data_IF_592007412186
#
_entry.id   IF_592007412186
#
_cell.length_a   1.000
_cell.length_b   1.000
_cell.length_c   1.000
_cell.angle_alpha   90.00
_cell.angle_beta   90.00
_cell.angle_gamma   90.00
#
_symmetry.space_group_name_H-M   'P 1'
#
loop_
_entity.id
_entity.type
_entity.pdbx_description
1 polymer ?
#
# COMPACT_ATOMS: atom_id res chain seq x y z
N UNK A 1 2.44 9.64 7.47
CA UNK A 1 3.00 10.42 6.03
C UNK A 1 3.53 11.63 6.64
N UNK A 2 4.99 11.70 6.99
CA UNK A 2 5.77 13.13 6.65
C UNK A 2 6.47 13.41 5.59
N UNK A 3 7.17 12.92 4.77
CA UNK A 3 7.15 13.19 3.39
C UNK A 3 6.28 13.08 2.49
N UNK A 4 6.08 13.31 0.49
CA UNK A 4 5.36 13.01 -0.16
C UNK A 4 6.57 13.38 -1.09
N UNK A 5 7.02 12.40 -1.59
CA UNK A 5 8.28 12.36 -2.77
C UNK A 5 7.71 12.48 -4.07
N UNK A 6 7.56 12.74 -4.95
CA UNK A 6 7.01 12.89 -6.40
C UNK A 6 8.10 12.76 -7.77
N UNK A 7 8.00 11.42 -8.03
CA UNK A 7 8.35 11.98 -9.43
C UNK A 7 7.74 12.72 -10.55
N UNK A 8 8.18 13.20 -11.69
CA UNK A 8 7.69 14.66 -12.68
C UNK A 8 6.91 13.86 -13.68
N UNK A 9 7.32 13.22 -14.95
CA UNK A 9 6.77 12.64 -15.79
C UNK A 9 5.74 11.52 -15.32
N UNK A 10 4.45 12.11 -16.03
CA UNK A 10 3.67 10.54 -15.88
C UNK A 10 2.59 10.77 -14.63
N UNK A 11 3.78 11.49 -13.61
CA UNK A 11 2.85 11.89 -12.13
C UNK A 11 2.38 13.01 -12.28
N UNK A 12 3.36 13.97 -11.69
CA UNK A 12 2.95 15.59 -11.65
C UNK A 12 2.41 16.30 -13.17
N UNK A 13 3.20 15.81 -14.40
CA UNK A 13 3.13 16.90 -15.62
C UNK A 13 2.91 15.60 -16.49
N UNK A 14 2.31 15.81 -17.76
CA UNK A 14 2.55 14.90 -19.06
C UNK A 14 3.40 15.33 -19.86
N UNK A 15 4.69 15.15 -20.07
CA UNK A 15 5.81 15.78 -20.88
C UNK A 15 6.57 14.97 -21.71
N UNK A 16 5.87 13.57 -21.79
CA UNK A 16 6.29 12.61 -23.02
C UNK A 16 6.31 12.80 -24.39
N UNK A 17 5.34 13.42 -24.54
CA UNK A 17 4.26 13.78 -26.05
C UNK A 17 5.18 14.85 -26.58
N UNK A 18 5.80 16.02 -26.09
CA UNK A 18 6.48 16.67 -26.57
C UNK A 18 7.85 16.52 -26.55
N UNK A 19 8.29 15.35 -26.37
CA UNK A 19 9.87 14.83 -26.51
C UNK A 19 9.89 14.50 -28.10
N UNK A 20 8.81 13.58 -27.93
CA UNK A 20 8.83 13.07 -29.55
C UNK A 20 8.33 14.05 -30.73
N UNK A 21 7.34 14.92 -30.54
CA UNK A 21 6.56 16.06 -30.88
C UNK A 21 8.26 17.55 -31.85
N UNK A 22 9.32 16.62 -30.71
CA UNK A 22 10.42 18.07 -30.95
C UNK A 22 11.61 17.04 -32.00
N UNK A 23 11.24 16.14 -31.79
CA UNK A 23 12.35 15.76 -32.98
C UNK A 23 11.76 15.34 -34.35
N UNK A 24 10.50 15.14 -34.04
CA UNK A 24 9.26 14.86 -35.94
C UNK A 24 9.71 16.40 -36.48
N UNK A 25 9.59 17.85 -35.51
CA UNK A 25 9.87 18.60 -35.67
C UNK A 25 11.01 19.49 -36.28
N UNK A 26 12.06 18.88 -35.44
CA UNK A 26 13.14 18.93 -36.31
C UNK A 26 13.40 18.39 -37.61
N UNK A 27 13.57 17.39 -37.76
CA UNK A 27 13.69 16.82 -38.58
C UNK A 27 13.30 17.33 -40.03
N UNK A 28 11.89 17.72 -39.74
CA UNK A 28 10.50 17.84 -40.87
C UNK A 28 11.17 19.74 -41.25
N UNK A 29 11.52 20.72 -40.07
CA UNK A 29 12.15 22.13 -40.49
C UNK A 29 13.66 21.74 -40.86
N UNK A 30 14.89 21.16 -40.25
CA UNK A 30 16.05 21.14 -40.55
C UNK A 30 16.32 20.76 -41.68
N UNK A 31 15.99 19.30 -41.82
CA UNK A 31 15.97 18.27 -42.73
C UNK A 31 15.79 18.12 -43.89
N UNK A 32 14.02 18.06 -43.64
CA UNK A 32 13.14 17.94 -44.30
C UNK A 32 12.88 16.48 -44.47
N UNK A 33 12.91 15.76 -43.71
CA UNK A 33 13.28 14.62 -43.52
C UNK A 33 11.18 13.96 -42.16
N UNK A 34 10.64 12.93 -42.92
CA UNK A 34 9.95 12.58 -41.99
C UNK A 34 10.02 11.24 -41.49
N UNK A 35 10.29 11.13 -39.81
CA UNK A 35 10.75 10.27 -39.04
C UNK A 35 9.80 9.18 -39.41
N UNK A 36 10.13 7.88 -39.32
CA UNK A 36 9.30 6.65 -39.17
C UNK A 36 8.95 5.97 -38.29
N UNK A 37 8.26 5.46 -37.77
CA UNK A 37 7.44 4.80 -36.49
C UNK A 37 8.89 4.16 -35.59
N UNK A 38 9.87 3.93 -35.82
CA UNK A 38 10.63 2.88 -36.00
C UNK A 38 11.77 3.71 -35.06
N UNK A 39 12.23 4.82 -35.92
CA UNK A 39 12.77 5.61 -35.58
C UNK A 39 12.17 6.60 -33.78
N UNK A 40 10.99 6.80 -34.21
CA UNK A 40 9.92 7.31 -33.15
C UNK A 40 10.08 6.58 -31.79
N UNK A 41 9.87 5.26 -32.17
CA UNK A 41 9.71 4.52 -30.77
C UNK A 41 11.57 3.93 -30.33
N UNK A 42 12.09 4.05 -30.91
CA UNK A 42 13.76 4.41 -30.52
C UNK A 42 14.25 5.47 -29.84
N UNK A 43 13.58 6.38 -29.98
CA UNK A 43 13.38 7.74 -29.38
C UNK A 43 13.00 7.54 -27.93
N UNK A 44 12.02 7.08 -27.81
CA UNK A 44 11.03 7.01 -26.40
C UNK A 44 11.66 6.51 -25.35
N UNK A 45 11.86 7.16 -24.32
CA UNK A 45 12.80 6.61 -22.99
C UNK A 45 14.14 6.93 -22.94
N UNK A 46 14.92 7.60 -24.14
CA UNK A 46 16.18 7.28 -24.01
C UNK A 46 16.90 8.86 -23.14
N UNK A 47 18.37 8.35 -23.03
CA UNK A 47 18.96 9.59 -22.12
C UNK A 47 19.32 10.41 -23.50
N UNK A 48 19.11 11.91 -23.30
CA UNK A 48 19.22 13.26 -23.78
C UNK A 48 20.65 12.67 -25.29
N UNK A 49 21.63 12.44 -24.98
CA UNK A 49 22.43 12.04 -25.79
C UNK A 49 22.80 11.00 -26.60
N UNK A 50 22.03 10.00 -26.26
CA UNK A 50 21.61 9.03 -27.07
C UNK A 50 20.39 8.70 -28.13
N UNK A 51 19.65 9.71 -27.87
CA UNK A 51 18.02 10.18 -28.47
C UNK A 51 18.57 10.78 -29.91
N UNK A 52 20.03 12.02 -29.14
CA UNK A 52 20.77 12.82 -29.84
C UNK A 52 21.22 12.31 -31.16
N UNK A 53 22.28 10.91 -30.65
CA UNK A 53 22.88 10.00 -31.05
C UNK A 53 22.25 9.41 -32.43
N UNK A 54 20.56 8.50 -32.07
CA UNK A 54 20.16 8.04 -32.32
C UNK A 54 19.44 8.82 -33.70
N UNK A 55 18.63 10.25 -33.80
CA UNK A 55 18.19 11.51 -34.36
C UNK A 55 19.50 11.74 -35.38
N UNK A 56 20.70 12.20 -34.92
CA UNK A 56 21.54 12.41 -36.10
C UNK A 56 21.64 11.18 -37.20
N UNK A 57 22.01 9.60 -36.79
CA UNK A 57 21.60 8.87 -37.95
C UNK A 57 20.76 8.88 -38.28
N UNK A 58 19.26 8.91 -38.33
CA UNK A 58 18.25 9.06 -38.73
C UNK A 58 17.65 10.01 -39.58
N UNK A 59 19.14 10.98 -39.49
CA UNK A 59 18.82 12.38 -40.28
C UNK A 59 19.64 12.29 -41.48
N UNK A 60 20.48 11.56 -41.34
CA UNK A 60 22.28 11.52 -42.28
C UNK A 60 23.13 12.22 -42.29
N UNK A 61 23.48 12.47 -40.59
CA UNK A 61 24.29 13.29 -40.07
C UNK A 61 25.15 12.41 -39.25
N UNK A 62 26.62 12.54 -39.07
CA UNK A 62 27.09 11.96 -38.29
C UNK A 62 27.43 12.36 -36.62
N UNK A 63 26.98 11.23 -35.81
CA UNK A 63 26.71 11.26 -34.35
C UNK A 63 28.02 11.75 -33.73
N UNK A 64 28.96 13.10 -34.15
CA UNK A 64 30.02 13.45 -33.23
C UNK A 64 29.64 14.38 -32.12
N UNK A 65 30.53 14.57 -31.71
CA UNK A 65 30.50 15.62 -30.33
C UNK A 65 29.21 16.38 -30.87
N UNK A 66 30.18 17.31 -31.96
CA UNK A 66 29.50 18.69 -31.86
C UNK A 66 27.90 18.71 -32.61
N UNK A 67 27.64 17.54 -33.21
CA UNK A 67 26.28 17.38 -33.88
C UNK A 67 25.50 16.84 -32.81
N UNK A 68 25.84 16.20 -32.04
CA UNK A 68 25.18 15.69 -30.97
C UNK A 68 24.98 16.77 -29.79
N UNK A 69 25.75 17.61 -29.58
CA UNK A 69 25.24 19.05 -28.64
C UNK A 69 24.82 19.92 -29.44
N UNK A 70 24.81 20.08 -30.50
CA UNK A 70 23.74 21.02 -31.57
C UNK A 70 22.58 20.61 -31.71
N UNK A 71 22.23 19.21 -31.91
CA UNK A 71 21.05 18.67 -31.63
C UNK A 71 20.38 18.17 -30.08
N UNK A 72 20.88 18.11 -29.44
CA UNK A 72 20.26 18.50 -27.92
C UNK A 72 19.79 19.88 -27.59
N UNK A 73 21.02 20.71 -27.99
CA UNK A 73 20.33 22.02 -27.59
C UNK A 73 19.61 22.65 -28.40
N UNK A 74 19.40 21.97 -29.91
CA UNK A 74 18.20 22.45 -30.42
C UNK A 74 16.57 22.04 -30.02
N UNK A 75 16.59 20.81 -29.27
CA UNK A 75 16.05 19.85 -28.87
C UNK A 75 15.79 20.78 -27.64
N UNK A 76 16.44 21.02 -26.98
CA UNK A 76 15.77 21.28 -25.57
C UNK A 76 15.25 22.53 -25.49
N UNK A 77 15.94 23.42 -26.69
CA UNK A 77 15.44 24.80 -26.69
C UNK A 77 13.29 24.84 -26.92
N UNK A 78 13.49 23.96 -28.11
CA UNK A 78 12.13 23.96 -29.05
C UNK A 78 11.43 22.86 -27.47
N UNK A 79 11.77 21.94 -26.71
CA UNK A 79 10.93 21.58 -26.08
C UNK A 79 10.27 22.54 -24.90
N UNK A 80 11.36 23.33 -24.09
CA UNK A 80 11.30 24.29 -23.33
C UNK A 80 10.16 25.27 -24.03
N UNK A 81 10.26 25.83 -25.31
CA UNK A 81 9.35 26.82 -25.78
C UNK A 81 7.96 26.08 -26.25
N UNK A 82 7.79 24.80 -26.22
CA UNK A 82 6.42 23.99 -25.97
C UNK A 82 6.01 23.76 -25.11
N UNK A 83 6.78 23.62 -24.32
CA UNK A 83 6.10 23.47 -22.25
C UNK A 83 5.80 24.76 -21.75
N UNK A 84 6.38 25.48 -22.52
CA UNK A 84 5.66 27.39 -21.48
C UNK A 84 4.90 27.42 -22.81
N UNK A 85 4.03 27.49 -24.09
CA UNK A 85 3.02 27.44 -24.73
C UNK A 85 1.99 26.82 -24.82
N UNK A 86 2.52 25.37 -23.47
CA UNK A 86 1.12 24.85 -23.49
C UNK A 86 1.10 24.54 -21.72
N UNK A 87 1.35 25.71 -21.00
CA UNK A 87 1.91 25.18 -19.00
C UNK A 87 0.51 24.62 -18.57
N UNK A 88 -0.87 25.19 -19.13
CA UNK A 88 -2.09 25.27 -18.42
C UNK A 88 -2.56 23.74 -18.73
N UNK A 89 -2.09 22.99 -19.56
CA UNK A 89 -2.33 21.61 -20.23
C UNK A 89 -1.47 20.61 -19.94
N UNK A 90 -0.07 20.89 -19.08
CA UNK A 90 0.81 20.25 -18.41
C UNK A 90 0.43 19.13 -17.45
N UNK A 91 -0.19 19.97 -16.33
CA UNK A 91 -0.32 19.24 -14.83
C UNK A 91 -1.24 18.55 -14.99
N UNK A 92 -1.28 17.79 -14.47
CA UNK A 92 -1.68 16.25 -13.91
C UNK A 92 -3.22 16.87 -13.11
N UNK A 93 -4.41 15.43 -13.46
CA UNK A 93 -5.17 16.12 -12.58
C UNK A 93 -5.18 15.77 -11.20
N UNK A 94 -5.37 16.60 -10.79
CA UNK A 94 -5.17 16.79 -8.75
C UNK A 94 -4.22 17.07 -8.42
N UNK A 95 -3.31 17.65 -9.38
CA UNK A 95 -1.49 18.04 -8.78
C UNK A 95 -1.84 19.28 -8.00
N UNK A 96 -2.74 19.79 -8.17
CA UNK A 96 -2.35 21.55 -7.45
C UNK A 96 -2.97 21.08 -6.29
N UNK A 97 -4.36 20.18 -6.00
CA UNK A 97 -5.34 20.44 -5.83
C UNK A 97 -4.25 19.05 -4.05
N UNK A 98 -3.68 18.23 -4.58
CA UNK A 98 -3.07 17.48 -3.62
C UNK A 98 -1.59 18.07 -3.05
N UNK A 99 -1.03 18.76 -3.45
CA UNK A 99 0.41 19.78 -3.55
C UNK A 99 -0.23 20.94 -2.08
N UNK A 100 -1.30 21.29 -2.47
CA UNK A 100 -1.89 22.45 -1.44
C UNK A 100 -2.43 21.73 -0.55
N UNK A 101 -3.18 20.39 -0.32
CA UNK A 101 -3.26 20.10 0.92
C UNK A 101 -2.33 18.58 1.72
N UNK A 102 -1.17 18.87 1.35
CA UNK A 102 0.43 18.08 1.88
C UNK A 102 0.59 19.73 2.33
N UNK A 103 0.87 20.77 1.84
CA UNK A 103 1.08 21.94 2.63
C UNK A 103 0.63 22.11 3.68
N UNK A 104 -0.87 22.17 4.11
CA UNK A 104 -1.51 22.64 4.99
C UNK A 104 -1.77 21.67 5.90
N UNK A 105 -0.89 20.40 5.94
CA UNK A 105 -0.88 19.47 6.81
C UNK A 105 -0.02 19.58 7.27
N UNK A 106 1.49 20.18 7.15
CA UNK A 106 2.92 20.25 6.97
C UNK A 106 3.45 19.13 6.26
N UNK A 107 2.78 18.33 5.29
CA UNK A 107 3.78 17.30 5.04
C UNK A 107 4.93 17.70 4.11
N UNK A 108 6.00 17.29 4.31
CA UNK A 108 7.46 18.06 3.39
C UNK A 108 7.08 17.68 1.93
N UNK A 109 7.65 18.04 1.14
CA UNK A 109 7.49 17.90 -0.20
C UNK A 109 8.51 17.55 -0.79
N UNK A 110 9.17 16.96 -1.72
CA UNK A 110 9.93 16.73 -2.31
C UNK A 110 9.91 16.20 -3.92
N UNK A 111 10.34 17.09 -5.16
CA UNK A 111 10.80 16.62 -6.31
C UNK A 111 11.86 15.80 -6.68
N UNK A 112 11.18 14.83 -7.06
CA UNK A 112 12.45 13.22 -7.51
C UNK A 112 12.42 12.80 -9.05
N UNK A 113 13.06 14.17 -9.65
CA UNK A 113 13.12 13.54 -11.33
C UNK A 113 14.59 13.42 -11.63
N UNK A 114 15.00 12.34 -12.28
CA UNK A 114 16.38 12.27 -13.15
C UNK A 114 16.05 13.67 -14.56
N UNK A 115 15.30 14.78 -14.50
CA UNK A 115 14.89 15.54 -15.67
C UNK A 115 16.41 16.21 -15.78
N UNK A 116 17.02 17.08 -16.26
CA UNK A 116 17.66 18.22 -16.26
C UNK A 116 16.57 19.19 -16.06
N UNK A 117 15.61 18.93 -16.65
CA UNK A 117 14.69 20.45 -17.33
C UNK A 117 13.93 20.54 -15.88
N UNK A 118 13.75 19.56 -14.75
CA UNK A 118 13.17 19.60 -13.67
C UNK A 118 12.13 21.09 -12.68
N UNK A 119 13.40 21.40 -12.53
CA UNK A 119 13.07 22.97 -11.91
C UNK A 119 12.57 23.88 -12.76
N UNK A 120 12.76 23.86 -13.88
CA UNK A 120 12.36 24.89 -15.12
C UNK A 120 10.63 24.34 -15.09
N UNK A 121 10.25 23.48 -15.78
CA UNK A 121 9.05 22.89 -15.23
C UNK A 121 8.13 23.26 -14.06
N UNK A 122 8.83 23.00 -13.13
CA UNK A 122 7.95 23.60 -11.41
C UNK A 122 7.39 25.02 -12.18
N UNK A 123 8.59 25.47 -12.13
CA UNK A 123 8.65 27.28 -12.32
C UNK A 123 7.82 28.12 -13.45
N UNK A 124 7.64 26.79 -14.93
CA UNK A 124 6.15 27.66 -15.94
C UNK A 124 5.09 27.43 -15.44
N UNK A 125 5.06 25.87 -14.54
CA UNK A 125 3.90 25.82 -14.27
C UNK A 125 3.63 25.91 -12.59
N UNK A 126 4.13 26.90 -12.00
CA UNK A 126 3.90 27.71 -10.87
C UNK A 126 3.71 26.72 -9.72
N UNK A 127 3.96 25.53 -9.42
CA UNK A 127 4.40 24.44 -8.71
C UNK A 127 5.42 24.64 -7.64
N UNK A 128 6.92 24.93 -7.88
CA UNK A 128 8.09 25.61 -7.36
C UNK A 128 7.94 25.54 -6.00
N UNK A 129 6.31 26.58 -6.01
CA UNK A 129 6.23 27.36 -4.28
C UNK A 129 6.07 26.06 -3.15
N UNK A 130 5.36 24.52 -3.66
CA UNK A 130 4.93 23.66 -3.06
C UNK A 130 6.30 22.93 -2.45
N UNK A 131 7.57 22.75 -2.95
CA UNK A 131 8.30 21.87 -2.92
C UNK A 131 9.32 22.13 -1.75
N UNK A 132 9.32 21.74 -0.52
CA UNK A 132 10.79 21.88 0.11
C UNK A 132 12.21 21.41 -0.18
N UNK A 133 12.07 20.51 -1.18
CA UNK A 133 13.27 20.21 -2.06
C UNK A 133 13.29 19.70 -3.16
N UNK A 134 14.38 19.61 -3.91
CA UNK A 134 14.63 19.90 -5.38
C UNK A 134 15.61 18.49 -6.14
N UNK A 135 15.49 17.20 -5.93
CA UNK A 135 16.65 17.21 -6.37
C UNK A 135 17.50 17.55 -7.39
N UNK A 136 18.78 17.58 -7.29
CA UNK A 136 19.74 17.35 -8.64
C UNK A 136 20.25 16.35 -9.67
N UNK A 137 19.40 16.59 -10.82
CA UNK A 137 19.32 15.64 -11.57
C UNK A 137 21.10 15.40 -11.95
N UNK A 138 21.70 15.95 -11.76
CA UNK A 138 23.27 16.32 -12.39
C UNK A 138 24.06 15.50 -10.88
N UNK A 139 23.20 15.15 -9.91
CA UNK A 139 24.74 14.62 -8.87
C UNK A 139 23.81 13.13 -8.71
N UNK A 140 22.80 12.60 -9.47
CA UNK A 140 22.75 11.19 -9.82
C UNK A 140 23.49 10.17 -10.79
N UNK A 141 24.30 9.72 -10.62
CA UNK A 141 25.35 8.55 -10.76
C UNK A 141 24.60 7.05 -10.90
N UNK A 142 23.25 6.86 -10.79
CA UNK A 142 22.79 5.77 -11.16
C UNK A 142 21.12 6.04 -10.85
N UNK A 143 20.58 5.81 -11.80
CA UNK A 143 18.98 6.16 -12.06
C UNK A 143 17.84 4.75 -11.16
N UNK A 144 16.70 5.01 -11.35
CA UNK A 144 16.16 4.08 -11.48
C UNK A 144 15.59 3.06 -11.34
N UNK A 145 16.00 1.24 -11.20
CA UNK A 145 15.35 1.07 -9.67
C UNK A 145 16.74 1.41 -8.57
N UNK A 146 17.90 1.73 -8.77
CA UNK A 146 18.72 2.50 -7.89
C UNK A 146 17.77 3.15 -6.77
N UNK A 147 17.93 3.07 -5.31
CA UNK A 147 16.94 3.92 -4.17
C UNK A 147 17.57 5.45 -4.07
N UNK A 148 18.84 4.83 -4.75
CA UNK A 148 19.48 6.60 -3.90
C UNK A 148 19.20 7.92 -3.91
N UNK A 149 17.97 7.99 -5.14
CA UNK A 149 17.52 9.19 -5.53
C UNK A 149 16.23 9.64 -4.37
N UNK A 150 15.72 8.90 -4.13
CA UNK A 150 14.94 8.60 -3.19
C UNK A 150 15.30 8.87 -1.69
N UNK A 151 16.14 7.97 -1.27
CA UNK A 151 17.02 8.13 -0.25
C UNK A 151 17.68 9.65 -0.19
N UNK A 152 18.66 10.31 -1.19
CA UNK A 152 18.91 11.52 -1.14
C UNK A 152 17.32 12.83 -1.05
N UNK A 153 16.74 12.48 -1.35
CA UNK A 153 15.77 13.67 -0.79
C UNK A 153 14.92 13.31 0.71
N UNK A 154 15.16 12.11 0.67
CA UNK A 154 14.42 11.92 2.63
C UNK A 154 15.85 12.61 3.59
N UNK A 155 16.64 12.25 2.93
CA UNK A 155 17.91 12.96 4.01
C UNK A 155 18.06 14.52 3.78
N UNK A 156 17.91 14.84 2.37
CA UNK A 156 17.50 16.43 2.69
C UNK A 156 16.90 17.07 3.28
N UNK A 157 15.14 16.30 3.61
CA UNK A 157 14.48 16.30 4.32
C UNK A 157 14.34 16.27 5.73
N UNK A 158 15.50 15.88 6.20
CA UNK A 158 15.35 15.16 7.80
C UNK A 158 14.44 14.28 7.86
N UNK A 159 13.89 13.28 6.67
CA UNK A 159 13.15 12.44 7.30
C UNK A 159 13.34 11.01 7.28
N UNK A 160 12.94 10.09 7.54
CA UNK A 160 13.06 8.76 7.74
C UNK A 160 12.13 8.38 6.85
N UNK A 161 12.91 7.78 5.75
CA UNK A 161 12.26 6.66 4.54
C UNK A 161 11.02 6.32 5.18
N UNK A 162 10.73 5.41 5.95
CA UNK A 162 10.13 4.68 7.00
C UNK A 162 8.32 5.66 6.81
N UNK A 163 8.71 7.35 6.85
CA UNK A 163 7.78 7.89 7.15
C UNK A 163 7.34 8.78 5.64
N UNK A 164 8.08 8.48 4.62
CA UNK A 164 7.74 9.24 3.23
C UNK A 164 6.70 8.00 2.56
N UNK A 165 6.33 8.88 1.80
CA UNK A 165 5.48 8.13 0.34
C UNK A 165 5.56 8.84 -1.02
N UNK A 166 6.24 7.83 -1.92
CA UNK A 166 6.68 8.07 -3.35
C UNK A 166 5.19 7.89 -4.54
N UNK A 167 5.15 8.77 -4.79
CA UNK A 167 4.35 9.01 -6.20
C UNK A 167 5.00 8.60 -7.60
N UNK A 168 4.74 7.50 -7.80
CA UNK A 168 5.36 7.13 -9.26
C UNK A 168 4.80 6.72 -10.63
N UNK A 169 4.75 6.40 -11.53
CA UNK A 169 4.34 5.79 -12.76
C UNK A 169 4.94 4.99 -13.38
N UNK A 170 6.16 4.55 -13.51
CA UNK A 170 7.37 3.59 -13.89
C UNK A 170 7.49 2.91 -12.77
N UNK A 171 7.75 1.25 -13.14
CA UNK A 171 7.85 0.23 -12.09
C UNK A 171 9.47 0.06 -11.33
N UNK A 172 10.35 1.03 -12.40
CA UNK A 172 11.61 1.23 -12.02
C UNK A 172 11.23 2.42 -10.40
N UNK A 173 10.82 2.96 -10.23
CA UNK A 173 10.69 3.96 -9.55
C UNK A 173 10.02 3.46 -8.06
N UNK A 174 8.97 2.59 -8.46
CA UNK A 174 8.20 1.45 -7.53
C UNK A 174 8.94 1.08 -6.99
N UNK A 175 10.03 -0.02 -7.58
CA UNK A 175 10.99 -0.86 -7.09
C UNK A 175 12.07 -0.06 -6.45
N UNK A 176 12.34 1.02 -6.61
CA UNK A 176 13.47 1.88 -6.04
C UNK A 176 13.19 2.47 -5.00
N UNK A 177 11.47 2.75 -4.92
CA UNK A 177 11.01 3.07 -3.68
C UNK A 177 11.12 1.90 -2.19
N UNK A 178 10.33 1.25 -2.69
CA UNK A 178 10.44 -0.12 -2.07
C UNK A 178 11.32 -0.20 -1.15
N UNK A 179 12.62 -0.56 -2.08
CA UNK A 179 13.71 -1.19 -1.95
C UNK A 179 14.50 -0.17 -0.72
N UNK A 180 13.63 0.79 -0.50
CA UNK A 180 14.47 1.56 0.44
C UNK A 180 13.35 1.75 1.56
N UNK A 181 12.32 1.36 1.38
CA UNK A 181 11.24 1.37 2.54
C UNK A 181 10.70 2.59 3.23
N UNK A 182 10.24 2.73 1.85
CA UNK A 182 9.25 3.56 1.51
C UNK A 182 7.94 3.06 1.00
N UNK A 183 6.84 4.07 1.42
CA UNK A 183 5.81 3.68 0.83
C UNK A 183 4.88 4.33 -0.26
N UNK A 184 4.72 3.03 -1.66
CA UNK A 184 5.02 3.72 -2.62
C UNK A 184 3.26 3.72 -3.72
N UNK A 185 3.10 4.71 -3.89
CA UNK A 185 1.89 5.12 -4.92
C UNK A 185 1.92 5.20 -6.32
N UNK A 186 1.64 4.09 -7.11
CA UNK A 186 1.59 4.01 -8.42
C UNK A 186 0.69 4.68 -8.63
N UNK A 187 0.77 5.85 -10.28
CA UNK A 187 -0.06 6.79 -10.42
C UNK A 187 -0.45 6.66 -12.05
N UNK A 188 -1.41 7.01 -12.28
CA UNK A 188 -1.90 6.61 -13.89
C UNK A 188 -1.85 5.39 -15.01
N UNK A 189 -1.63 4.08 -14.10
CA UNK A 189 -1.79 2.89 -14.77
C UNK A 189 -2.43 2.67 -15.59
N UNK A 190 -2.01 2.59 -17.16
CA UNK A 190 -2.79 1.87 -17.88
C UNK A 190 -3.51 0.47 -17.83
N UNK A 191 -4.51 0.12 -17.60
CA UNK A 191 -4.71 -1.17 -17.32
C UNK A 191 -4.69 -2.15 -18.42
N UNK A 192 -4.56 -1.70 -19.69
CA UNK A 192 -4.21 -2.13 -21.00
C UNK A 192 -3.08 -2.51 -21.18
N UNK A 193 -1.95 -2.72 -20.71
CA UNK A 193 -0.38 -2.43 -21.17
C UNK A 193 0.49 -4.07 -20.10
N UNK A 194 0.61 -4.40 -20.81
CA UNK A 194 1.18 -5.79 -20.02
C UNK A 194 2.42 -5.35 -19.17
N UNK A 195 3.29 -4.24 -18.95
CA UNK A 195 3.66 -3.65 -17.99
C UNK A 195 2.83 -3.11 -16.48
N UNK A 196 1.32 -3.38 -16.88
CA UNK A 196 0.38 -3.27 -15.87
C UNK A 196 0.60 -4.12 -14.24
N UNK A 197 1.02 -5.76 -15.08
CA UNK A 197 0.90 -6.77 -14.09
C UNK A 197 1.89 -7.03 -13.36
N UNK A 198 3.12 -5.92 -13.48
CA UNK A 198 4.28 -6.16 -12.47
C UNK A 198 4.07 -5.00 -11.46
N UNK A 199 3.66 -3.62 -11.70
CA UNK A 199 3.92 -2.57 -11.00
C UNK A 199 2.47 -3.09 -9.92
N UNK A 200 1.71 -3.38 -9.88
CA UNK A 200 0.04 -3.81 -9.28
C UNK A 200 1.09 -4.73 -8.37
N UNK A 201 1.69 -5.81 -7.84
CA UNK A 201 2.28 -6.68 -7.55
C UNK A 201 2.97 -6.04 -6.54
N UNK A 202 3.82 -5.11 -6.96
CA UNK A 202 4.70 -4.65 -5.96
C UNK A 202 4.36 -3.36 -4.98
N UNK A 203 3.55 -2.48 -5.96
CA UNK A 203 3.13 -1.07 -5.32
C UNK A 203 2.53 -1.10 -4.03
N UNK A 204 2.66 -0.19 -2.81
CA UNK A 204 1.52 -0.11 -1.65
C UNK A 204 0.39 0.03 -2.46
N UNK A 205 0.56 1.08 -3.02
CA UNK A 205 -0.91 1.47 -3.39
C UNK A 205 -1.37 1.86 -4.89
N UNK A 206 -2.91 1.76 -5.20
CA UNK A 206 -2.69 2.14 -6.81
C UNK A 206 -3.99 3.43 -6.98
N UNK A 207 -3.50 4.51 -7.93
CA UNK A 207 -4.36 5.46 -7.98
C UNK A 207 -4.67 5.72 -9.42
N UNK A 208 -6.08 6.20 -10.07
CA UNK A 208 -6.17 6.70 -11.66
C UNK A 208 -5.05 7.98 -11.61
N UNK A 209 -5.61 8.73 -10.64
CA UNK A 209 -5.25 9.68 -10.85
C UNK A 209 -4.88 10.91 -9.76
N UNK A 210 -4.41 12.01 -10.03
CA UNK A 210 -3.78 12.30 -8.11
C UNK A 210 -4.91 13.08 -7.29
N UNK A 211 -6.19 13.44 -7.96
CA UNK A 211 -7.32 13.89 -7.03
C UNK A 211 -8.24 12.50 -6.62
N UNK A 212 -7.43 11.69 -6.80
CA UNK A 212 -8.17 10.11 -6.48
C UNK A 212 -7.78 10.35 -4.66
N UNK A 213 -9.20 10.49 -3.36
CA UNK A 213 -9.02 10.03 -2.47
C UNK A 213 -7.84 8.97 -1.80
N UNK A 214 -7.31 8.30 -2.14
CA UNK A 214 -6.64 7.29 -1.66
C UNK A 214 -4.76 8.24 -1.97
N UNK A 215 -4.69 8.65 -2.95
CA UNK A 215 -3.51 9.83 -3.13
C UNK A 215 -3.26 9.83 -1.84
N UNK A 216 -4.26 10.51 -0.02
CA UNK A 216 -3.93 11.32 0.29
C UNK A 216 -4.44 10.74 2.12
N UNK A 217 -5.51 9.74 1.48
CA UNK A 217 -6.67 9.31 2.60
C UNK A 217 -5.69 8.04 3.40
N UNK A 218 -5.70 7.74 4.42
CA UNK A 218 -4.64 6.70 5.38
C UNK A 218 -3.30 7.08 5.26
N UNK A 219 -2.61 7.82 4.78
CA UNK A 219 -1.45 7.60 4.65
C UNK A 219 -0.99 9.14 6.18
N UNK A 220 -1.97 10.19 6.39
CA UNK A 220 -1.73 10.78 7.35
C UNK A 220 -1.62 10.53 8.61
N UNK A 221 -2.39 9.53 8.79
CA UNK A 221 -3.10 8.79 10.21
C UNK A 221 -2.32 8.32 11.20
N UNK A 222 -1.69 9.61 11.79
CA UNK A 222 -1.08 9.14 13.07
C UNK A 222 -2.39 8.10 13.86
N UNK A 223 -2.01 7.13 13.88
CA UNK A 223 -3.19 6.06 14.31
C UNK A 223 -3.58 6.26 15.06
N UNK A 224 -2.72 6.97 16.59
CA UNK A 224 -3.52 7.08 17.33
C UNK A 224 -3.78 8.85 17.74
N UNK A 225 -3.98 9.60 17.05
CA UNK A 225 -4.38 10.93 17.28
C UNK A 225 -5.83 10.89 17.16
N UNK A 226 -6.25 10.15 16.44
CA UNK A 226 -7.94 9.85 16.71
C UNK A 226 -8.13 8.55 17.67
N UNK A 227 -7.35 8.36 18.15
CA UNK A 227 -7.85 7.42 19.69
C UNK A 227 -7.80 7.86 21.32
N UNK A 228 -7.16 9.21 21.06
CA UNK A 228 -7.34 10.30 22.34
C UNK A 228 -8.58 10.27 22.55
N UNK A 229 -9.77 10.70 21.94
CA UNK A 229 -11.08 10.73 21.95
C UNK A 229 -12.01 9.00 22.13
N UNK A 230 -11.18 7.95 22.19
CA UNK A 230 -11.66 6.98 22.21
C UNK A 230 -11.70 6.51 23.40
N UNK A 231 -13.11 5.60 23.74
CA UNK A 231 -13.38 4.76 25.37
C UNK A 231 -13.30 3.52 24.97
N UNK A 232 -13.24 3.08 23.96
CA UNK A 232 -13.55 1.54 23.62
C UNK A 232 -12.49 1.25 22.44
N UNK A 233 -11.72 0.06 22.94
CA UNK A 233 -11.20 -1.00 21.74
C UNK A 233 -11.11 -1.86 21.42
N UNK A 234 -11.40 -1.97 20.45
CA UNK A 234 -11.58 -4.21 19.96
C UNK A 234 -10.55 -4.12 19.37
N UNK A 235 -9.79 -5.60 19.74
CA UNK A 235 -9.23 -6.20 18.69
C UNK A 235 -9.75 -7.41 18.86
N UNK A 236 -8.99 -8.08 17.48
CA UNK A 236 -9.36 -9.40 16.72
C UNK A 236 -8.15 -10.56 17.61
N UNK A 237 -8.42 -11.54 17.89
CA UNK A 237 -7.49 -12.38 18.32
C UNK A 237 -6.17 -13.26 17.24
N UNK A 238 -6.64 -13.03 16.03
CA UNK A 238 -5.95 -14.60 15.56
C UNK A 238 -4.70 -13.17 14.65
N UNK A 239 -3.61 -13.30 14.31
CA UNK A 239 -2.25 -12.35 13.97
C UNK A 239 -2.23 -11.42 14.57
N UNK A 240 -3.04 -10.83 15.54
CA UNK A 240 -3.63 -9.64 16.39
C UNK A 240 -2.48 -10.02 17.64
N UNK A 241 -3.20 -10.86 18.61
CA UNK A 241 -3.30 -10.86 20.05
C UNK A 241 -2.36 -12.40 20.02
N UNK A 242 -2.85 -13.36 19.17
CA UNK A 242 -2.09 -14.57 19.07
C UNK A 242 -1.71 -14.53 17.61
N UNK A 243 -0.36 -15.31 17.51
CA UNK A 243 0.24 -16.03 16.25
C UNK A 243 0.01 -17.66 16.48
N UNK A 244 0.24 -18.58 15.45
CA UNK A 244 0.46 -20.07 15.34
C UNK A 244 -1.67 -20.49 14.86
N UNK A 245 -1.97 -19.33 14.49
CA UNK A 245 -3.67 -19.60 13.88
C UNK A 245 -3.74 -20.79 13.35
N UNK A 246 -3.12 -21.44 12.36
CA UNK A 246 -3.40 -22.91 11.08
C UNK A 246 -2.70 -23.84 12.33
N UNK A 247 -4.22 -24.68 12.44
CA UNK A 247 -3.89 -26.01 12.82
C UNK A 247 -3.76 -27.20 11.51
N UNK A 248 -4.01 -26.95 10.47
CA UNK A 248 -4.30 -28.02 9.53
C UNK A 248 -3.01 -28.80 9.12
N UNK A 249 -1.97 -28.59 8.75
CA UNK A 249 -0.94 -29.22 8.95
C UNK A 249 -0.54 -30.31 9.77
N UNK A 250 -0.47 -30.14 10.65
CA UNK A 250 -0.80 -31.03 12.20
C UNK A 250 -1.89 -32.03 11.82
N UNK A 251 -3.35 -31.89 11.24
CA UNK A 251 -3.80 -32.47 11.49
C UNK A 251 -4.23 -33.31 10.24
N UNK A 252 -3.46 -33.01 8.90
CA UNK A 252 -3.15 -33.44 7.71
C UNK A 252 -1.75 -34.75 7.86
N UNK A 253 -1.01 -34.15 9.14
CA UNK A 253 0.25 -35.24 9.26
C UNK A 253 -0.31 -36.57 9.86
N UNK A 254 -1.13 -36.14 11.37
CA UNK A 254 -1.69 -36.82 12.20
C UNK A 254 -2.62 -38.40 11.23
N UNK A 255 -3.10 -38.08 10.39
CA UNK A 255 -4.58 -38.58 9.47
C UNK A 255 -3.82 -38.88 8.46
N UNK A 256 -2.25 -38.54 7.97
CA UNK A 256 -1.62 -38.87 6.69
C UNK A 256 -2.38 -39.04 5.30
N UNK A 257 -3.11 -37.38 5.34
CA UNK A 257 -3.76 -37.47 4.31
C UNK A 257 -2.95 -37.12 3.35
N UNK A 258 -3.81 -38.21 1.87
CA UNK A 258 -3.44 -37.68 0.38
C UNK A 258 -2.91 -36.08 -0.07
N UNK A 259 -2.56 -35.76 -0.72
CA UNK A 259 -2.39 -34.65 -1.88
C UNK A 259 -3.86 -34.52 -1.89
N UNK A 260 -4.61 -34.71 -2.80
CA UNK A 260 -6.12 -35.09 -2.99
C UNK A 260 -6.85 -35.01 -2.00
N UNK A 261 -6.80 -35.10 -0.78
CA UNK A 261 -7.49 -35.29 0.63
C UNK A 261 -7.48 -34.01 0.87
N UNK A 262 -6.48 -33.32 0.91
CA UNK A 262 -5.74 -31.89 1.95
C UNK A 262 -6.68 -31.24 0.75
N UNK A 263 -6.35 -30.87 -0.23
CA UNK A 263 -7.17 -30.34 -1.23
C UNK A 263 -8.85 -30.44 -1.12
N UNK A 264 -9.28 -31.19 -1.08
CA UNK A 264 -10.31 -31.61 -0.93
C UNK A 264 -11.09 -31.25 0.71
N UNK A 265 -10.51 -31.53 1.36
CA UNK A 265 -10.96 -31.25 2.78
C UNK A 265 -10.57 -29.77 2.86
N UNK A 266 -9.95 -28.68 2.34
CA UNK A 266 -9.52 -27.45 2.35
C UNK A 266 -10.93 -26.65 1.49
N UNK A 267 -11.34 -26.97 0.47
CA UNK A 267 -12.68 -27.02 -0.18
C UNK A 267 -14.08 -27.10 0.67
N UNK A 268 -13.84 -28.53 1.14
CA UNK A 268 -14.92 -28.44 2.40
C UNK A 268 -15.33 -27.25 3.55
N UNK A 269 -13.90 -27.15 4.17
CA UNK A 269 -13.91 -26.61 5.14
C UNK A 269 -14.22 -25.29 4.76
N UNK A 270 -13.65 -24.59 3.84
CA UNK A 270 -14.11 -23.06 3.04
C UNK A 270 -15.52 -23.03 2.77
N UNK A 271 -16.19 -24.24 2.81
CA UNK A 271 -17.45 -24.10 1.92
C UNK A 271 -18.22 -23.87 3.53
N UNK A 272 -18.02 -24.64 4.48
CA UNK A 272 -18.38 -24.79 5.66
C UNK A 272 -17.58 -23.56 6.74
N UNK A 273 -16.63 -22.83 6.90
CA UNK A 273 -16.32 -22.04 7.58
C UNK A 273 -17.75 -21.00 8.07
N UNK A 274 -18.39 -20.27 7.13
CA UNK A 274 -19.79 -19.26 7.98
C UNK A 274 -20.24 -19.87 8.58
N UNK A 275 -21.09 -21.69 8.58
CA UNK A 275 -21.85 -22.07 9.14
C UNK A 275 -21.41 -22.56 10.57
N UNK A 276 -19.49 -22.73 10.34
CA UNK A 276 -19.02 -23.10 11.54
C UNK A 276 -18.66 -21.98 12.43
N UNK A 277 -18.67 -20.93 11.89
CA UNK A 277 -18.40 -19.78 13.07
C UNK A 277 -19.07 -18.80 13.72
N UNK A 278 -20.42 -19.21 13.14
CA UNK A 278 -21.95 -18.64 13.24
C UNK A 278 -22.45 -19.37 14.33
N UNK A 279 -22.18 -20.79 14.61
CA UNK A 279 -22.76 -21.89 15.29
C UNK A 279 -23.64 -22.77 14.88
N UNK A 280 -23.95 -22.50 13.21
CA UNK A 280 -25.12 -23.08 13.25
C UNK A 280 -24.62 -24.71 12.52
N UNK A 281 -23.42 -24.89 12.85
CA UNK A 281 -23.57 -26.56 12.65
C UNK A 281 -22.10 -26.61 13.37
N UNK A 282 -22.02 -27.79 14.15
CA UNK A 282 -21.25 -28.50 15.38
C UNK A 282 -19.89 -28.58 14.47
N UNK A 283 -18.66 -28.72 14.76
CA UNK A 283 -17.31 -29.54 14.61
C UNK A 283 -17.79 -31.09 14.46
N UNK A 284 -18.20 -31.20 15.11
CA UNK A 284 -18.44 -33.17 14.95
C UNK A 284 -19.38 -33.33 13.75
N UNK A 285 -20.53 -32.56 13.62
CA UNK A 285 -20.90 -32.44 11.96
C UNK A 285 -19.92 -32.59 10.79
N UNK A 286 -19.27 -31.76 10.63
CA UNK A 286 -18.27 -31.50 9.73
C UNK A 286 -17.22 -32.75 9.73
N UNK A 287 -16.86 -33.12 10.77
CA UNK A 287 -15.61 -33.97 10.72
C UNK A 287 -16.42 -35.01 9.91
N UNK A 288 -17.83 -35.55 10.64
CA UNK A 288 -18.13 -36.80 10.15
C UNK A 288 -18.45 -36.65 8.63
N UNK A 289 -18.63 -35.28 7.99
CA UNK A 289 -19.11 -35.30 6.66
C UNK A 289 -17.87 -35.52 5.94
N UNK A 290 -16.70 -34.71 6.22
CA UNK A 290 -15.10 -34.84 5.48
C UNK A 290 -15.06 -36.70 5.71
N UNK A 291 -14.93 -37.24 6.92
CA UNK A 291 -14.43 -38.78 7.17
C UNK A 291 -15.30 -39.23 6.39
N UNK A 292 -16.64 -39.32 5.66
CA UNK A 292 -17.61 -39.96 5.28
C UNK A 292 -17.18 -40.02 3.96
N UNK A 293 -16.41 -38.52 2.96
CA UNK A 293 -16.50 -38.54 2.02
C UNK A 293 -15.08 -38.58 1.11
N UNK A 294 -13.75 -38.46 2.57
CA UNK A 294 -12.90 -38.58 2.07
C UNK A 294 -12.01 -40.17 2.34
N UNK A 295 -12.99 -40.38 2.89
CA UNK A 295 -12.94 -41.62 3.55
C UNK A 295 -11.33 -41.73 4.95
N UNK A 296 -11.90 -40.94 4.97
CA UNK A 296 -10.85 -40.59 6.41
C UNK A 296 -11.55 -41.30 7.81
N UNK A 297 -10.65 -41.53 8.57
CA UNK A 297 -10.94 -42.16 10.30
C UNK A 297 -10.77 -41.00 10.94
N UNK A 298 -10.51 -39.43 10.94
CA UNK A 298 -10.39 -38.84 11.99
C UNK A 298 -11.64 -38.67 13.11
N UNK A 299 -10.72 -38.62 14.11
CA UNK A 299 -11.31 -38.94 15.76
C UNK A 299 -10.92 -37.71 17.09
N UNK A 300 -11.36 -37.56 17.83
CA UNK A 300 -11.30 -36.54 18.69
C UNK A 300 -11.87 -35.15 18.36
N UNK A 301 -11.05 -33.82 18.79
CA UNK A 301 -10.91 -32.94 17.95
C UNK A 301 -9.82 -32.06 18.01
N UNK A 302 -9.53 -32.47 16.90
CA UNK A 302 -8.30 -32.74 15.89
C UNK A 302 -7.97 -30.56 15.78
N UNK A 303 -9.01 -30.05 15.88
CA UNK A 303 -8.99 -28.17 15.62
C UNK A 303 -8.50 -28.10 17.04
N UNK A 304 -9.13 -28.24 18.19
CA UNK A 304 -8.11 -27.88 19.31
C UNK A 304 -6.87 -28.47 19.37
N UNK A 305 -6.71 -29.98 19.48
CA UNK A 305 -5.45 -30.67 19.74
C UNK A 305 -4.11 -29.80 18.77
N UNK A 306 -4.72 -29.52 17.73
CA UNK A 306 -3.73 -28.41 16.85
C UNK A 306 -3.53 -27.68 16.71
N UNK A 307 -4.33 -26.94 17.58
CA UNK A 307 -4.85 -25.14 17.37
C UNK A 307 -3.55 -25.04 18.71
N UNK A 308 -2.17 -24.90 18.45
CA UNK A 308 -1.43 -24.29 19.38
C UNK A 308 -0.81 -22.70 19.20
N UNK A 309 -2.06 -21.56 19.50
CA UNK A 309 -1.53 -20.36 19.29
C UNK A 309 -0.41 -20.18 20.45
N UNK A 310 0.63 -18.69 20.24
CA UNK A 310 1.19 -18.23 21.27
C UNK A 310 0.85 -16.57 21.51
N UNK A 311 1.23 -15.85 22.25
CA UNK A 311 0.65 -14.29 22.48
C UNK A 311 1.33 -13.70 21.94
N UNK A 312 0.91 -12.88 21.12
CA UNK A 312 1.93 -11.15 20.38
C UNK A 312 2.36 -10.76 21.85
N UNK A 313 3.46 -10.66 22.55
CA UNK A 313 3.87 -9.81 24.03
C UNK A 313 3.48 -8.50 23.55
N UNK A 314 4.06 -7.84 22.39
CA UNK A 314 3.82 -6.68 22.39
C UNK A 314 2.65 -5.97 22.23
N UNK A 315 1.27 -6.67 21.65
CA UNK A 315 0.14 -6.74 22.06
C UNK A 315 -0.47 -6.82 23.41
N UNK A 316 0.15 -7.73 23.46
CA UNK A 316 -0.50 -8.00 25.07
C UNK A 316 -0.01 -6.75 26.23
N UNK A 317 0.84 -6.39 26.16
CA UNK A 317 1.43 -5.26 26.76
C UNK A 317 0.47 -3.75 26.64
N UNK A 318 0.09 -3.54 24.96
CA UNK A 318 -0.42 -2.88 24.63
C UNK A 318 -2.13 -2.48 25.60
N UNK A 319 -2.50 -3.65 25.20
CA UNK A 319 -3.99 -4.16 26.31
C UNK A 319 -3.92 -3.88 27.70
N UNK A 320 -2.68 -4.38 28.43
CA UNK A 320 -2.28 -4.00 29.70
C UNK A 320 -1.92 -2.38 29.96
N UNK A 321 -1.01 -1.71 29.34
CA UNK A 321 -1.57 -0.40 29.32
C UNK A 321 -2.45 0.64 29.01
N UNK A 322 -3.34 0.01 28.08
CA UNK A 322 -4.70 0.67 27.48
C UNK A 322 -5.94 0.63 28.34
N UNK A 323 -5.98 -0.28 29.60
CA UNK A 323 -6.60 -0.76 30.77
C UNK A 323 -5.98 0.06 31.77
N UNK A 324 -4.51 0.26 32.37
CA UNK A 324 -3.70 1.23 33.22
C UNK A 324 -4.42 2.62 32.72
N UNK A 325 -4.41 3.30 31.57
CA UNK A 325 -4.95 4.32 31.11
C UNK A 325 -6.71 4.53 31.21
N UNK A 326 -7.17 3.44 31.90
CA UNK A 326 -8.74 3.18 32.26
C UNK A 326 -9.25 3.51 31.06
N UNK A 327 -8.77 2.96 29.77
CA UNK A 327 -9.53 2.36 28.37
C UNK A 327 -10.61 1.20 28.63
N UNK A 328 -11.30 0.66 27.68
CA UNK A 328 -12.14 -0.08 28.26
C UNK A 328 -11.75 -0.87 26.48
N UNK A 329 -11.30 -2.23 26.90
CA UNK A 329 -10.65 -3.36 26.04
C UNK A 329 -11.15 -4.22 26.03
N UNK A 330 -11.68 -4.93 24.76
CA UNK A 330 -12.60 -5.76 24.37
C UNK A 330 -12.28 -6.99 23.43
N UNK A 331 -12.51 -8.32 23.33
CA UNK A 331 -12.30 -8.83 22.19
C UNK A 331 -13.34 -8.93 21.09
N UNK A 332 -12.78 -9.33 19.87
CA UNK A 332 -13.92 -9.14 19.05
C UNK A 332 -13.54 -9.94 17.72
N UNK A 333 -13.71 -11.39 17.93
CA UNK A 333 -13.38 -11.99 17.11
C UNK A 333 -14.09 -13.22 16.41
N UNK A 334 -13.59 -13.65 15.25
CA UNK A 334 -14.06 -15.05 14.36
C UNK A 334 -13.06 -15.97 14.46
N UNK A 335 -14.17 -17.06 15.14
CA UNK A 335 -14.28 -18.30 16.05
C UNK A 335 -15.25 -19.31 15.50
N UNK A 336 -14.57 -20.19 15.88
CA UNK A 336 -15.25 -21.76 16.50
C UNK A 336 -15.12 -22.72 17.44
N UNK A 337 -15.62 -23.16 17.86
CA UNK A 337 -15.83 -23.77 19.42
C UNK A 337 -14.59 -24.49 19.77
N UNK A 338 -13.90 -25.46 19.02
CA UNK A 338 -12.85 -25.94 19.65
C UNK A 338 -11.49 -24.75 20.05
N UNK A 339 -11.58 -23.77 18.80
CA UNK A 339 -10.46 -22.72 19.24
C UNK A 339 -11.01 -21.79 20.17
N UNK A 340 -12.31 -21.34 20.48
CA UNK A 340 -12.69 -20.80 21.48
C UNK A 340 -12.70 -21.32 22.70
N UNK A 341 -12.66 -22.38 22.69
CA UNK A 341 -12.07 -23.46 24.03
C UNK A 341 -10.59 -23.35 24.11
N UNK A 342 -10.09 -23.62 23.42
CA UNK A 342 -8.11 -23.39 23.85
C UNK A 342 -8.08 -21.83 24.18
N UNK A 343 -8.71 -21.03 23.20
CA UNK A 343 -8.30 -19.39 23.70
C UNK A 343 -8.86 -18.91 25.32
N UNK A 344 -9.98 -19.84 25.60
CA UNK A 344 -10.22 -19.82 27.11
C UNK A 344 -9.29 -20.01 27.84
N UNK A 345 -8.78 -21.69 27.90
CA UNK A 345 -7.94 -22.67 28.47
C UNK A 345 -6.35 -21.75 28.36
N UNK A 346 -5.84 -21.01 27.67
CA UNK A 346 -4.88 -20.56 27.55
C UNK A 346 -4.90 -18.97 28.74
N UNK A 347 -5.83 -18.67 28.66
CA UNK A 347 -6.15 -17.28 29.58
C UNK A 347 -6.18 -15.97 29.07
N UNK A 348 -6.63 -16.63 26.79
CA UNK A 348 -6.74 -15.06 26.24
C UNK A 348 -7.68 -14.05 26.54
N UNK A 349 -8.72 -14.67 27.22
CA UNK A 349 -9.89 -14.11 27.68
C UNK A 349 -9.84 -13.05 28.66
N UNK A 350 -8.65 -13.71 29.70
CA UNK A 350 -9.01 -12.88 31.08
C UNK A 350 -7.68 -11.25 30.89
N UNK A 351 -7.51 -11.07 29.22
CA UNK A 351 -6.82 -9.73 28.49
C UNK A 351 -7.87 -8.71 28.67
N UNK A 352 -9.20 -8.94 28.81
CA UNK A 352 -10.36 -8.41 27.80
C UNK A 352 -10.92 -8.04 29.05
N UNK A 353 -11.76 -6.94 28.95
CA UNK A 353 -12.81 -6.86 30.35
C UNK A 353 -14.14 -7.16 29.57
N UNK A 354 -14.64 -7.76 28.50
CA UNK A 354 -15.65 -8.50 27.75
C UNK A 354 -15.31 -8.94 26.28
N UNK A 355 -15.61 -10.45 25.68
CA UNK A 355 -15.61 -10.95 24.77
C UNK A 355 -16.48 -11.01 24.24
N UNK A 356 -16.49 -11.51 22.83
CA UNK A 356 -17.07 -11.29 21.50
C UNK A 356 -16.87 -12.39 20.85
N UNK A 357 -17.45 -13.45 20.42
CA UNK A 357 -16.91 -14.45 19.80
C UNK A 357 -17.91 -14.90 18.89
N UNK A 358 -17.57 -14.63 17.39
CA UNK A 358 -18.89 -15.28 16.39
C UNK A 358 -19.66 -16.35 16.08
N UNK A 359 -18.94 -17.62 16.81
CA UNK A 359 -19.90 -18.56 17.54
C UNK A 359 -20.53 -18.41 18.96
N UNK A 360 -20.75 -17.58 19.52
CA UNK A 360 -21.61 -17.55 20.62
C UNK A 360 -22.57 -16.19 20.33
N UNK A 361 -21.79 -15.52 19.98
CA UNK A 361 -22.71 -14.12 19.37
C UNK A 361 -23.72 -14.29 18.10
N UNK A 362 -23.47 -15.20 17.00
CA UNK A 362 -24.01 -15.40 16.29
C UNK A 362 -23.98 -14.52 15.38
N UNK A 363 -23.02 -13.65 14.86
CA UNK A 363 -22.62 -12.56 14.18
C UNK A 363 -21.44 -12.90 13.90
N UNK A 364 -20.49 -12.27 12.93
CA UNK A 364 -19.07 -12.36 12.47
C UNK A 364 -18.68 -11.55 11.24
N UNK A 365 -17.63 -10.72 11.57
CA UNK A 365 -17.32 -9.69 10.04
C UNK A 365 -16.74 -10.83 8.68
N UNK A 366 -17.02 -10.13 7.94
CA UNK A 366 -16.95 -8.65 7.53
C UNK A 366 -18.64 -7.91 8.03
N UNK A 367 -19.53 -8.53 8.52
CA UNK A 367 -20.73 -8.38 8.85
C UNK A 367 -21.24 -7.21 9.57
N UNK A 368 -21.31 -5.95 9.29
CA UNK A 368 -21.44 -5.04 9.96
C UNK A 368 -22.60 -4.90 11.61
N UNK A 369 -23.25 -6.00 11.24
CA UNK A 369 -23.98 -6.33 12.38
C UNK A 369 -23.19 -7.15 13.46
N UNK A 370 -21.81 -7.82 13.17
CA UNK A 370 -21.07 -7.76 14.46
C UNK A 370 -20.92 -6.67 15.28
N UNK A 371 -20.17 -5.40 14.43
CA UNK A 371 -20.08 -4.12 15.39
C UNK A 371 -20.88 -3.21 15.86
N UNK A 372 -21.95 -3.58 15.33
CA UNK A 372 -23.38 -2.90 16.02
C UNK A 372 -23.26 -3.58 17.19
N UNK A 373 -23.66 -4.99 17.22
CA UNK A 373 -23.79 -5.93 18.12
C UNK A 373 -23.14 -5.82 19.80
N UNK A 374 -21.78 -5.38 19.29
CA UNK A 374 -20.89 -4.72 20.38
C UNK A 374 -20.66 -3.72 20.83
N UNK A 375 -20.98 -2.61 19.56
CA UNK A 375 -21.59 -1.10 20.09
C UNK A 375 -22.46 -1.14 21.13
N UNK A 376 -23.54 -1.87 20.38
CA UNK A 376 -24.81 -1.73 21.36
C UNK A 376 -24.71 -2.55 22.91
N UNK A 377 -24.00 -3.48 22.95
CA UNK A 377 -23.73 -4.34 24.22
C UNK A 377 -22.61 -3.39 25.20
N UNK A 378 -21.45 -2.44 25.12
CA UNK A 378 -21.04 -1.99 25.43
C UNK A 378 -21.35 -0.65 25.38
N UNK A 379 -22.41 -0.12 25.41
CA UNK A 379 -23.17 1.04 25.23
C UNK A 379 -21.94 2.72 25.11
N UNK A 380 -21.29 2.37 23.48
CA UNK A 380 -20.55 3.27 22.99
C UNK A 380 -21.12 3.75 21.71
N UNK A 381 -20.42 5.05 21.29
CA UNK A 381 -20.53 5.45 19.98
C UNK A 381 -19.89 4.69 19.35
N UNK A 382 -20.38 4.87 17.73
CA UNK A 382 -18.90 4.03 17.14
C UNK A 382 -17.47 4.87 16.39
N UNK A 383 -17.73 6.26 16.92
CA UNK A 383 -16.63 7.28 16.99
C UNK A 383 -15.74 7.48 18.05
N UNK A 384 -16.36 7.03 18.80
CA UNK A 384 -15.77 6.84 20.45
C UNK A 384 -14.94 5.37 20.10
N UNK A 385 -15.24 4.35 19.30
CA UNK A 385 -14.35 2.98 18.88
C UNK A 385 -13.55 2.72 17.90
N UNK A 386 -12.22 2.22 19.06
CA UNK A 386 -11.72 1.73 17.86
C UNK A 386 -11.14 0.28 17.84
N UNK A 387 -11.15 0.15 16.51
CA UNK A 387 -11.25 -1.46 16.23
C UNK A 387 -9.64 -2.18 15.33
N UNK A 388 -9.37 -3.38 15.79
CA UNK A 388 -7.42 -3.15 15.39
C UNK A 388 -8.14 -5.06 15.13
N UNK A 389 -7.23 -5.35 14.14
CA UNK A 389 -7.86 -6.51 12.99
C UNK A 389 -6.64 -6.61 12.19
N UNK A 390 -6.11 -8.14 11.59
CA UNK A 390 -5.28 -8.19 9.92
C UNK A 390 -5.86 -8.02 8.97
N UNK A 391 -7.32 -8.30 8.28
CA UNK A 391 -8.11 -8.81 7.26
C UNK A 391 -8.61 -7.36 7.36
N UNK A 392 -8.17 -6.76 5.59
CA UNK A 392 -8.61 -5.89 5.46
C UNK A 392 -9.75 -5.57 5.11
N UNK A 393 -11.12 -6.52 5.29
CA UNK A 393 -12.47 -6.39 4.75
C UNK A 393 -12.90 -6.13 6.01
N UNK A 394 -12.29 -6.75 7.47
CA UNK A 394 -12.89 -6.24 8.32
C UNK A 394 -13.00 -4.97 9.04
N UNK A 395 -11.32 -4.42 8.70
CA UNK A 395 -11.49 -2.93 8.68
C UNK A 395 -11.81 -2.29 7.59
N UNK A 396 -12.61 -2.35 6.58
CA UNK A 396 -13.54 -1.77 5.77
C UNK A 396 -14.91 -1.83 6.38
N UNK A 397 -15.63 -3.06 6.73
CA UNK A 397 -16.42 -2.86 7.57
C UNK A 397 -16.65 -1.72 8.38
N UNK A 398 -15.94 -2.33 9.66
CA UNK A 398 -15.72 -1.47 10.79
C UNK A 398 -15.69 0.21 10.43
N UNK A 399 -14.97 0.40 9.25
CA UNK A 399 -14.61 1.73 9.01
C UNK A 399 -16.34 2.50 8.34
N UNK A 400 -17.14 1.38 7.54
CA UNK A 400 -18.50 2.15 7.13
C UNK A 400 -19.01 2.52 8.18
N UNK A 401 -18.85 1.84 9.56
CA UNK A 401 -19.92 2.46 11.10
C UNK A 401 -19.60 3.64 11.00
N UNK A 402 -18.23 4.39 10.92
CA UNK A 402 -18.03 5.34 11.25
C UNK A 402 -16.43 4.97 12.25
N UNK A 403 -16.48 3.80 12.91
CA UNK A 403 -15.16 3.00 13.46
C UNK A 403 -14.15 3.61 13.22
N UNK A 404 -13.00 3.69 14.18
CA UNK A 404 -11.92 4.75 13.62
C UNK A 404 -10.78 2.65 13.85
N UNK A 405 -10.17 2.79 12.79
CA UNK A 405 -9.31 1.65 12.33
C UNK A 405 -8.04 1.36 12.58
N UNK A 406 -7.16 0.05 13.02
CA UNK A 406 -5.87 -0.07 12.78
C UNK A 406 -6.04 -1.49 11.65
N UNK A 407 -5.62 -1.10 10.87
CA UNK A 407 -4.73 -2.60 9.58
C UNK A 407 -3.49 -3.27 10.48
N UNK A 408 -3.42 -4.46 10.99
CA UNK A 408 -2.19 -5.38 12.28
C UNK A 408 -1.61 -5.97 10.79
N UNK A 409 -0.98 -5.55 9.86
CA UNK A 409 -0.35 -6.53 8.78
C UNK A 409 1.24 -5.96 8.45
N UNK A 410 1.78 -7.14 7.89
CA UNK A 410 3.16 -7.09 7.36
C UNK A 410 4.41 -6.49 8.04
N UNK A 411 5.46 -5.80 7.74
CA UNK A 411 6.89 -5.55 8.51
C UNK A 411 6.82 -4.56 9.71
N UNK A 412 5.36 -3.60 9.30
CA UNK A 412 4.96 -2.57 10.26
C UNK A 412 4.23 -2.95 11.71
N UNK A 413 4.25 -4.29 12.03
CA UNK A 413 3.25 -4.72 12.80
C UNK A 413 3.98 -3.83 14.48
N UNK A 414 5.16 -4.33 14.10
CA UNK A 414 6.48 -3.93 15.47
C UNK A 414 6.14 -2.18 15.58
N UNK A 415 6.57 -1.51 14.17
CA UNK A 415 6.70 -0.21 14.73
C UNK A 415 5.64 0.73 14.95
N UNK A 416 4.06 0.16 14.29
CA UNK A 416 2.95 0.60 14.85
C UNK A 416 2.61 0.58 15.91
N UNK A 417 2.90 -0.74 16.35
CA UNK A 417 2.77 -0.87 18.19
C UNK A 417 3.71 -0.19 19.38
N UNK A 418 4.82 -0.26 18.64
CA UNK A 418 5.75 0.94 19.35
C UNK A 418 5.69 2.04 18.97
N UNK A 419 5.34 2.84 17.94
CA UNK A 419 4.46 4.29 17.68
C UNK A 419 2.93 4.24 18.74
N UNK A 420 2.27 3.36 18.73
CA UNK A 420 1.06 3.05 19.88
C UNK A 420 1.55 3.41 21.55
N UNK A 421 2.67 2.82 21.67
CA UNK A 421 2.83 2.86 23.31
C UNK A 421 3.49 4.35 23.28
N UNK A 422 4.38 4.92 22.74
CA UNK A 422 4.87 5.91 22.83
C UNK A 422 3.84 7.33 22.80
N UNK A 423 2.22 7.32 22.17
CA UNK A 423 1.76 8.35 22.26
C UNK A 423 0.50 7.97 23.42
N UNK A 424 0.36 6.51 24.25
CA UNK A 424 -0.68 6.47 25.09
C UNK A 424 0.24 6.40 26.21
N UNK A 425 1.41 6.95 26.79
CA UNK A 425 1.80 7.40 27.35
C UNK A 425 2.07 8.98 27.77
#
# INVERSE_FOLDING_TARGET
>A
MKAALFDMDGVLCNTQEYHNACYAEIAKKNYNITLDSSIEDKLKGVLRNEGAKIFCKAVGIRPNKENIKYISTLKNNLYLKKIEENKDSLLSKGTIELLQKLKNNNVKVALVSASANAKTIIKITNIEKYFDYVVDAKNIKKGKPNPAIFLEAAANLAIKPSDCVVYEDAINGIQAANDCDMYSIAVNVDFNKTTFTYSKKIADRYVKSLDDPLCYKGLYENLFEKADNCSLFIFDAGNVVIENIHCFNGIFDQYNFTTDQKSEFIKDFNFYTAPLMDGNISTEFFLNHVNKNLNLNISGDPFYNYFNPVFNVKIVNLIKKLKENGKRVVLGSNTFAPHTKKMKEMGLFDLFDSVYVSNEIHHYKPNPSFFRHILEKENVEAEKTYFIDDISENIASAASLNIKTLHYTGENKDEKVDKAFDKLI
#
